data_IF_748983763786
#
_entry.id   IF_748983763786
#
_cell.length_a   1.000
_cell.length_b   1.000
_cell.length_c   1.000
_cell.angle_alpha   90.00
_cell.angle_beta   90.00
_cell.angle_gamma   90.00
#
_symmetry.space_group_name_H-M   'P 1'
#
loop_
_entity.id
_entity.type
_entity.pdbx_description
1 polymer ?
#
# COMPACT_ATOMS: atom_id res chain seq x y z
N UNK A 1 -55.43 41.92 8.67
CA UNK A 1 -54.81 40.12 8.02
C UNK A 1 -53.39 40.32 8.91
N UNK A 2 -53.04 39.07 10.18
CA UNK A 2 -51.76 39.31 10.71
C UNK A 2 -51.48 38.14 10.65
N UNK A 3 -49.86 37.91 10.25
CA UNK A 3 -49.39 36.54 9.46
C UNK A 3 -48.63 36.21 10.55
N UNK A 4 -48.92 35.07 11.45
CA UNK A 4 -48.13 34.29 12.86
C UNK A 4 -47.45 33.27 12.27
N UNK A 5 -46.12 33.66 12.64
CA UNK A 5 -45.09 32.98 12.25
C UNK A 5 -44.96 32.08 13.46
N UNK A 6 -45.31 30.34 12.89
CA UNK A 6 -45.32 29.51 14.31
C UNK A 6 -43.93 28.52 13.88
N UNK A 7 -43.04 28.48 15.26
CA UNK A 7 -41.85 27.81 15.53
C UNK A 7 -42.11 26.13 14.70
N UNK A 8 -41.66 25.99 13.92
CA UNK A 8 -41.10 24.58 14.11
C UNK A 8 -39.69 24.44 12.57
N UNK A 9 -38.60 24.77 13.74
CA UNK A 9 -37.25 24.46 13.15
C UNK A 9 -36.74 22.61 13.26
N UNK A 10 -37.12 22.20 12.34
CA UNK A 10 -36.44 20.69 12.80
C UNK A 10 -34.94 20.48 12.86
N UNK A 11 -34.30 20.59 13.87
CA UNK A 11 -32.94 20.24 13.83
C UNK A 11 -32.32 19.27 12.62
N UNK A 12 -32.29 19.16 11.67
CA UNK A 12 -31.85 18.05 10.14
C UNK A 12 -30.14 18.44 10.89
N UNK A 13 -30.30 16.97 11.71
CA UNK A 13 -28.76 16.35 11.99
C UNK A 13 -28.60 15.70 10.76
N UNK A 14 -27.93 16.59 10.10
CA UNK A 14 -26.85 15.64 8.97
C UNK A 14 -26.03 14.66 8.96
N UNK A 15 -26.48 13.59 9.01
CA UNK A 15 -25.47 12.42 8.82
C UNK A 15 -24.42 12.71 8.04
N UNK A 16 -23.02 12.89 8.03
CA UNK A 16 -22.15 12.80 7.14
C UNK A 16 -22.08 10.87 6.82
N UNK A 17 -22.65 10.63 5.45
CA UNK A 17 -22.32 9.57 4.98
C UNK A 17 -20.58 9.48 4.14
N UNK A 18 -19.81 8.63 5.22
CA UNK A 18 -18.78 8.37 4.57
C UNK A 18 -18.58 7.92 3.07
N UNK A 19 -18.05 8.44 2.26
CA UNK A 19 -17.89 8.15 0.87
C UNK A 19 -17.07 7.11 1.26
N UNK A 20 -17.17 5.88 1.12
CA UNK A 20 -16.29 4.43 0.66
C UNK A 20 -16.09 4.89 -0.57
N UNK A 21 -14.92 4.80 -1.34
CA UNK A 21 -14.31 5.26 -2.09
C UNK A 21 -14.13 3.49 -2.85
N UNK A 22 -15.13 3.13 -3.16
CA UNK A 22 -14.44 2.02 -3.57
C UNK A 22 -13.81 2.02 -5.01
N UNK A 23 -12.54 1.23 -4.68
CA UNK A 23 -11.16 1.32 -5.80
C UNK A 23 -11.95 0.34 -6.83
N UNK A 24 -11.85 0.68 -8.00
CA UNK A 24 -11.90 -0.30 -9.29
C UNK A 24 -10.67 -1.60 -9.14
N UNK A 25 -10.76 -3.22 -8.16
CA UNK A 25 -10.56 -3.37 -8.45
C UNK A 25 -9.41 -4.29 -9.65
N UNK A 26 -8.57 -3.69 -9.93
CA UNK A 26 -7.49 -4.17 -11.72
C UNK A 26 -6.98 -5.44 -10.51
N UNK A 27 -6.46 -5.82 -9.50
CA UNK A 27 -5.85 -6.42 -9.22
C UNK A 27 -6.84 -7.60 -8.23
N UNK A 28 -7.12 -9.08 -8.61
CA UNK A 28 -7.84 -9.75 -7.85
C UNK A 28 -6.82 -10.93 -6.81
N UNK A 29 -6.71 -11.46 -5.66
CA UNK A 29 -5.65 -12.09 -5.43
C UNK A 29 -6.55 -13.71 -5.38
N UNK A 30 -5.45 -14.50 -5.61
CA UNK A 30 -5.88 -15.58 -6.00
C UNK A 30 -6.34 -16.79 -4.92
N UNK A 31 -6.27 -15.94 -3.64
CA UNK A 31 -6.35 -16.27 -2.03
C UNK A 31 -7.50 -15.56 -1.42
N UNK A 32 -8.18 -16.35 -0.49
CA UNK A 32 -9.07 -15.93 0.52
C UNK A 32 -8.98 -14.60 0.90
N UNK A 33 -9.56 -13.37 0.78
CA UNK A 33 -9.57 -12.47 1.81
C UNK A 33 -8.55 -12.23 2.83
N UNK A 34 -8.10 -11.40 3.57
CA UNK A 34 -7.61 -11.50 4.93
C UNK A 34 -8.66 -10.55 5.49
N UNK A 35 -8.75 -11.28 6.87
CA UNK A 35 -9.80 -11.08 8.05
C UNK A 35 -9.04 -9.36 8.46
N UNK A 36 -9.60 -8.54 8.68
CA UNK A 36 -9.13 -7.09 8.90
C UNK A 36 -10.03 -6.52 9.99
N UNK A 37 -9.24 -5.70 11.12
CA UNK A 37 -10.29 -5.31 12.17
C UNK A 37 -11.14 -4.38 11.35
N UNK A 38 -12.23 -3.54 12.37
CA UNK A 38 -13.49 -3.19 11.77
C UNK A 38 -12.53 -1.96 12.08
N UNK A 39 -12.52 -0.67 10.66
CA UNK A 39 -12.39 0.30 10.36
C UNK A 39 -11.13 0.39 9.66
N UNK A 40 -10.60 -0.88 9.22
CA UNK A 40 -9.45 -0.65 8.29
C UNK A 40 -9.95 -1.00 6.66
N UNK A 41 -9.21 -0.80 5.89
CA UNK A 41 -9.35 -1.64 4.51
C UNK A 41 -7.90 -1.43 3.93
N UNK A 42 -8.15 -2.89 3.00
CA UNK A 42 -6.43 -3.27 2.36
C UNK A 42 -7.16 -3.88 0.79
N UNK A 43 -6.13 -3.62 0.33
CA UNK A 43 -6.22 -3.56 -1.27
C UNK A 43 -5.11 -4.19 -1.61
N UNK A 44 -4.70 -5.18 -2.73
CA UNK A 44 -4.25 -6.10 -3.50
C UNK A 44 -3.41 -4.69 -4.41
N UNK A 45 -1.92 -4.22 -4.17
CA UNK A 45 -1.25 -3.13 -4.99
C UNK A 45 -0.27 -3.82 -5.76
N UNK A 46 0.51 -4.64 -5.67
CA UNK A 46 0.99 -5.67 -6.69
C UNK A 46 1.31 -7.48 -7.18
N UNK A 47 0.83 -8.04 -8.27
CA UNK A 47 1.15 -9.22 -8.29
C UNK A 47 2.58 -9.29 -8.69
N UNK A 48 2.76 -11.34 -9.03
CA UNK A 48 3.87 -11.40 -9.42
C UNK A 48 5.58 -11.33 -9.46
N UNK A 49 5.26 -10.65 -8.37
CA UNK A 49 6.68 -10.50 -7.39
C UNK A 49 7.48 -11.82 -6.84
N UNK A 50 8.82 -11.65 -7.41
CA UNK A 50 9.78 -13.10 -6.74
C UNK A 50 10.33 -12.71 -5.37
N UNK A 51 9.44 -13.34 -4.57
CA UNK A 51 10.21 -13.27 -3.18
C UNK A 51 10.46 -12.09 -2.71
N UNK A 52 9.34 -11.17 -2.46
CA UNK A 52 9.13 -9.82 -1.82
C UNK A 52 10.23 -9.98 -0.02
N UNK A 53 10.78 -8.95 0.20
CA UNK A 53 11.45 -8.81 1.31
C UNK A 53 11.10 -7.99 1.94
N UNK A 54 12.22 -6.24 2.04
CA UNK A 54 12.18 -5.22 2.03
C UNK A 54 11.10 -4.93 1.16
N UNK A 55 10.53 -3.58 1.77
CA UNK A 55 9.57 -2.49 1.05
C UNK A 55 10.15 -0.96 1.70
N UNK A 56 10.31 0.09 0.92
CA UNK A 56 10.76 1.20 0.92
C UNK A 56 9.76 2.27 0.23
N UNK A 57 9.67 3.44 0.54
CA UNK A 57 9.00 4.47 -0.24
C UNK A 57 10.16 5.34 -0.10
N UNK A 58 10.19 5.86 -1.90
CA UNK A 58 11.27 6.91 -2.47
C UNK A 58 10.20 8.10 -2.04
N UNK A 59 11.28 8.99 -2.29
CA UNK A 59 10.73 10.82 -1.75
C UNK A 59 9.39 11.04 -3.00
N UNK A 60 9.35 10.40 -3.65
CA UNK A 60 8.39 10.79 -4.99
C UNK A 60 7.08 10.19 -4.58
N UNK A 61 6.95 9.27 -3.88
CA UNK A 61 5.70 8.04 -3.60
C UNK A 61 6.00 6.63 -4.05
N UNK A 62 6.81 6.78 -4.55
CA UNK A 62 6.92 5.34 -5.62
C UNK A 62 7.67 4.21 -4.63
N UNK A 63 7.40 2.89 -4.55
CA UNK A 63 7.90 2.07 -3.90
C UNK A 63 8.84 1.28 -4.09
N UNK A 64 10.18 1.09 -3.46
CA UNK A 64 10.99 0.09 -3.53
C UNK A 64 11.17 -1.13 -2.88
N UNK A 65 10.93 -2.27 -3.96
CA UNK A 65 11.12 -3.62 -3.50
C UNK A 65 12.30 -4.25 -3.24
N UNK A 66 12.72 -4.81 -2.38
CA UNK A 66 13.89 -5.68 -2.55
C UNK A 66 13.53 -7.25 -2.72
N UNK A 67 13.40 -7.76 -4.34
CA UNK A 67 13.74 -8.88 -4.44
C UNK A 67 14.25 -9.98 -4.68
N UNK A 68 14.15 -10.91 -3.48
CA UNK A 68 15.45 -12.01 -3.47
C UNK A 68 15.75 -13.10 -4.62
N UNK A 69 16.81 -12.36 -5.47
CA UNK A 69 17.03 -13.45 -6.77
C UNK A 69 17.15 -12.65 -7.56
N UNK A 70 16.44 -11.36 -7.65
CA UNK A 70 15.83 -10.53 -9.09
C UNK A 70 16.62 -8.50 -8.37
N UNK A 71 16.75 -8.50 -7.23
CA UNK A 71 17.23 -7.05 -7.07
C UNK A 71 16.18 -6.43 -6.43
N UNK A 72 16.26 -5.04 -6.68
CA UNK A 72 15.36 -3.78 -6.42
C UNK A 72 14.98 -3.35 -7.23
N UNK A 73 13.48 -3.70 -6.90
CA UNK A 73 12.52 -3.41 -7.91
C UNK A 73 11.55 -1.93 -7.47
N UNK A 74 11.68 -1.21 -8.12
CA UNK A 74 10.49 0.12 -8.48
C UNK A 74 8.90 0.22 -8.86
N UNK A 75 8.09 0.29 -8.06
CA UNK A 75 6.79 0.14 -8.71
C UNK A 75 6.16 1.94 -8.44
N UNK A 76 5.32 1.87 -9.02
CA UNK A 76 4.60 3.39 -9.23
C UNK A 76 3.21 2.91 -10.00
N UNK A 77 2.30 3.58 -9.47
CA UNK A 77 1.20 3.70 -9.45
C UNK A 77 0.70 5.03 -10.03
N UNK A 78 -0.54 4.78 -10.86
CA UNK A 78 -1.31 6.08 -10.88
C UNK A 78 -2.29 6.23 -9.64
N UNK A 79 -1.97 7.62 -9.45
CA UNK A 79 -2.98 8.02 -8.36
C UNK A 79 -4.16 9.17 -9.26
N UNK A 80 -5.49 8.68 -9.05
CA UNK A 80 -6.21 9.89 -9.38
C UNK A 80 -6.81 11.11 -8.55
N UNK A 81 -6.02 10.55 -7.80
CA UNK A 81 -6.13 11.83 -6.38
C UNK A 81 -7.08 11.71 -5.41
N UNK A 82 -7.24 10.35 -4.99
CA UNK A 82 -7.97 9.16 -3.96
C UNK A 82 -7.04 8.31 -3.00
N UNK A 83 -7.56 7.44 -2.54
CA UNK A 83 -6.83 6.66 -1.73
C UNK A 83 -6.61 5.27 -2.50
N UNK A 84 -7.09 5.00 -4.01
CA UNK A 84 -6.99 4.33 -4.79
C UNK A 84 -6.12 4.17 -5.77
N UNK A 85 -5.10 3.15 -5.17
CA UNK A 85 -3.38 3.05 -6.39
C UNK A 85 -4.24 1.98 -7.43
N UNK A 86 -3.79 2.75 -8.88
CA UNK A 86 -3.78 1.72 -9.90
C UNK A 86 -3.04 1.83 -10.95
N UNK A 87 -3.03 0.33 -12.13
CA UNK A 87 -1.69 -0.09 -12.69
C UNK A 87 -1.12 0.66 -12.25
N UNK A 88 0.02 -0.87 -11.85
CA UNK A 88 0.93 -1.28 -10.96
C UNK A 88 2.61 -1.31 -12.58
N UNK A 89 2.90 -0.19 -12.66
CA UNK A 89 4.29 -0.02 -13.54
C UNK A 89 5.54 -0.52 -12.55
N UNK A 90 6.02 -1.74 -12.60
CA UNK A 90 7.30 -2.26 -12.06
C UNK A 90 8.39 -2.51 -12.97
N UNK A 91 9.38 -1.11 -12.60
CA UNK A 91 10.97 -1.75 -13.13
C UNK A 91 12.13 -2.23 -12.24
N UNK A 92 12.62 -2.39 -12.79
CA UNK A 92 14.09 -3.55 -12.07
C UNK A 92 15.37 -1.87 -12.31
N UNK A 93 15.26 -1.26 -11.21
CA UNK A 93 16.25 -0.45 -10.89
C UNK A 93 17.97 -0.54 -10.95
N UNK A 94 17.88 -2.18 -9.61
CA UNK A 94 18.93 -2.75 -9.59
C UNK A 94 19.21 -3.94 -9.95
N UNK A 95 19.73 -4.62 -10.70
CA UNK A 95 19.42 -6.04 -10.98
C UNK A 95 20.53 -6.60 -10.22
N UNK A 96 20.72 -7.89 -9.77
CA UNK A 96 21.23 -8.70 -9.23
C UNK A 96 21.15 -9.87 -8.02
N UNK A 97 21.18 -10.73 -8.40
CA UNK A 97 20.87 -12.05 -8.13
C UNK A 97 21.20 -12.58 -6.71
N UNK A 98 22.57 -11.86 -6.06
CA UNK A 98 22.84 -12.16 -5.07
C UNK A 98 22.55 -11.18 -4.03
N UNK A 99 21.36 -10.02 -4.00
CA UNK A 99 21.12 -8.94 -3.11
C UNK A 99 20.33 -9.94 -2.35
N UNK A 100 19.89 -10.79 -2.05
CA UNK A 100 18.97 -11.54 -0.97
C UNK A 100 20.49 -12.45 0.03
N UNK A 101 21.75 -12.49 -0.90
CA UNK A 101 22.54 -13.08 0.17
C UNK A 101 24.02 -11.95 0.97
N UNK A 102 23.85 -11.04 -0.22
CA UNK A 102 24.36 -10.18 0.37
C UNK A 102 24.50 -9.10 1.50
N UNK A 103 22.70 -8.99 1.42
CA UNK A 103 22.37 -8.34 2.59
C UNK A 103 22.33 -9.28 3.71
N UNK A 104 22.45 -10.29 3.48
CA UNK A 104 22.57 -11.52 5.17
C UNK A 104 24.07 -11.61 5.29
N UNK A 105 24.61 -11.73 4.08
CA UNK A 105 26.33 -12.09 4.43
C UNK A 105 27.19 -10.47 4.99
N UNK A 106 27.15 -9.24 4.40
CA UNK A 106 27.09 -8.20 4.81
C UNK A 106 26.92 -7.86 6.20
N UNK A 107 25.97 -7.82 6.78
CA UNK A 107 25.48 -7.54 8.27
C UNK A 107 26.65 -8.76 9.26
N UNK A 108 26.75 -9.72 8.80
CA UNK A 108 27.63 -10.48 9.59
C UNK A 108 29.19 -10.48 9.55
N UNK A 109 30.30 -9.23 8.48
CA UNK A 109 31.30 -9.37 8.14
C UNK A 109 31.92 -8.76 8.57
N UNK A 110 31.22 -7.29 9.76
CA UNK A 110 31.97 -6.47 10.48
C UNK A 110 31.97 -6.25 11.83
N UNK A 111 33.00 -7.59 12.44
CA UNK A 111 33.71 -7.50 13.70
C UNK A 111 32.99 -7.17 15.00
N UNK A 112 32.89 -8.90 15.23
CA UNK A 112 32.77 -8.95 17.04
C UNK A 112 31.58 -9.10 17.52
N UNK A 113 30.99 -10.13 16.68
CA UNK A 113 29.75 -10.66 17.37
C UNK A 113 28.54 -11.76 16.60
N UNK A 114 28.84 -12.91 16.60
CA UNK A 114 28.05 -13.47 16.01
C UNK A 114 26.00 -13.30 16.38
N UNK A 115 25.51 -12.47 14.97
CA UNK A 115 24.17 -12.81 15.56
C UNK A 115 23.22 -13.51 14.35
N UNK A 116 22.73 -14.52 14.53
CA UNK A 116 21.77 -15.28 14.11
C UNK A 116 21.11 -14.71 12.78
N UNK A 117 21.25 -15.75 11.43
CA UNK A 117 20.67 -15.17 10.08
C UNK A 117 19.34 -14.54 10.53
#
# INVERSE_FOLDING_TARGET
MKFSINWLVPFLGTWIASVQSTCPTILEPAYPAPSLAAGWSAQLIAQGLTKPRTILFDTSGGLLILQQGVGIAHIKWTDDGSTCLQNPVQTIVVSSTVVGLLFLCRMCLRGNGVVIC
#
